data_IF_262907418017
#
_entry.id   IF_262907418017
#
_cell.length_a   1.000
_cell.length_b   1.000
_cell.length_c   1.000
_cell.angle_alpha   90.00
_cell.angle_beta   90.00
_cell.angle_gamma   90.00
#
_symmetry.space_group_name_H-M   'P 1'
#
loop_
_entity.id
_entity.type
_entity.pdbx_description
1 polymer ?
#
# COMPACT_ATOMS: atom_id res chain seq x y z
N UNK A 1 -0.36 -8.52 2.02
CA UNK A 1 -0.75 -7.34 1.28
C UNK A 1 -0.16 -6.49 0.37
N UNK A 2 0.88 -6.21 0.78
CA UNK A 2 2.02 -5.07 0.50
C UNK A 2 2.46 -6.04 -0.98
N UNK A 3 3.01 -6.94 -0.55
CA UNK A 3 3.76 -7.35 -2.03
C UNK A 3 2.24 -7.10 -3.33
N UNK A 4 1.19 -7.20 -2.97
CA UNK A 4 -0.14 -7.18 -4.16
C UNK A 4 0.14 -5.77 -4.60
N UNK A 5 0.13 -4.94 -2.95
CA UNK A 5 0.10 -3.49 -3.49
C UNK A 5 1.19 -3.10 -4.83
N UNK A 6 2.74 -3.65 -4.36
CA UNK A 6 3.78 -3.96 -5.01
C UNK A 6 3.37 -3.50 -6.55
N UNK A 7 2.82 -5.38 -6.97
CA UNK A 7 2.94 -5.59 -7.89
C UNK A 7 1.60 -4.54 -9.07
N UNK A 8 0.66 -3.72 -8.01
CA UNK A 8 -0.49 -3.37 -8.60
C UNK A 8 0.30 -1.84 -8.83
N UNK A 9 1.29 -1.23 -8.06
CA UNK A 9 1.93 -0.32 -8.15
C UNK A 9 3.06 0.05 -9.38
N UNK A 10 3.48 -1.24 -9.45
CA UNK A 10 4.47 -1.82 -10.96
C UNK A 10 3.41 -1.76 -12.01
N UNK A 11 2.32 -1.97 -12.05
CA UNK A 11 1.20 -2.21 -13.21
C UNK A 11 1.69 -3.80 -13.49
N UNK A 12 2.40 -4.66 -12.88
CA UNK A 12 2.61 -6.21 -12.74
C UNK A 12 1.22 -6.98 -12.51
N UNK A 13 0.44 -6.29 -11.73
CA UNK A 13 -1.22 -7.18 -11.74
C UNK A 13 -2.07 -6.99 -12.44
N UNK A 14 -3.25 -7.74 -13.10
CA UNK A 14 -3.68 -7.65 -13.93
C UNK A 14 -4.54 -6.12 -13.90
N UNK A 15 -5.62 -5.90 -15.00
CA UNK A 15 -5.98 -4.38 -14.96
C UNK A 15 -7.22 -4.39 -13.93
N UNK A 16 -7.98 -5.31 -13.68
CA UNK A 16 -9.13 -5.34 -12.62
C UNK A 16 -8.16 -5.60 -11.29
N UNK A 17 -7.15 -5.65 -11.09
CA UNK A 17 -6.62 -5.27 -9.77
C UNK A 17 -6.08 -4.12 -9.42
N UNK A 18 -5.98 -3.58 -10.59
CA UNK A 18 -5.04 -2.22 -10.73
C UNK A 18 -6.26 -0.78 -10.27
N UNK A 19 -7.86 -1.21 -10.58
CA UNK A 19 -8.81 -0.28 -10.38
C UNK A 19 -8.95 -0.36 -8.39
N UNK A 20 -7.73 -1.28 -7.79
CA UNK A 20 -8.37 -1.32 -6.36
C UNK A 20 -7.21 -0.84 -5.61
N UNK A 21 -6.46 0.08 -6.35
CA UNK A 21 -5.69 0.77 -5.80
C UNK A 21 -5.20 2.23 -6.46
N UNK A 22 -5.43 3.33 -6.30
CA UNK A 22 -5.34 4.51 -7.14
C UNK A 22 -3.69 5.37 -6.71
N UNK A 23 -2.91 5.36 -7.39
CA UNK A 23 -1.93 6.21 -7.50
C UNK A 23 -2.06 7.77 -7.18
N UNK A 24 -1.56 8.47 -5.97
CA UNK A 24 -1.58 9.96 -5.99
C UNK A 24 -0.93 10.16 -6.92
N UNK A 25 -1.43 11.18 -7.72
CA UNK A 25 -1.00 11.88 -8.70
C UNK A 25 -1.07 12.86 -7.95
N UNK A 26 -0.13 13.92 -7.63
CA UNK A 26 0.53 14.85 -6.97
C UNK A 26 1.89 15.69 -8.24
N UNK A 27 1.48 16.74 -8.73
CA UNK A 27 2.74 17.56 -9.77
C UNK A 27 3.42 17.85 -8.82
N UNK A 28 3.51 17.67 -7.62
CA UNK A 28 4.62 18.68 -6.41
C UNK A 28 5.46 17.50 -5.45
N UNK A 29 6.60 17.63 -6.05
CA UNK A 29 7.68 16.76 -5.67
C UNK A 29 8.53 16.79 -4.53
N UNK A 30 7.89 16.46 -3.27
CA UNK A 30 8.29 17.03 -1.99
C UNK A 30 8.14 15.83 -1.16
N UNK A 31 9.03 14.98 -1.31
CA UNK A 31 9.96 13.95 0.09
C UNK A 31 8.83 12.91 -0.17
N UNK A 32 7.77 12.09 -0.74
CA UNK A 32 6.73 11.57 -0.34
C UNK A 32 6.46 11.30 -2.04
N UNK A 33 7.42 10.38 -3.13
CA UNK A 33 7.38 9.85 -4.22
C UNK A 33 6.28 8.36 -3.87
N UNK A 34 5.64 8.29 -4.85
CA UNK A 34 4.93 7.17 -5.05
C UNK A 34 3.67 6.67 -3.65
N UNK A 35 3.55 8.07 -3.33
CA UNK A 35 1.85 7.43 -2.33
C UNK A 35 0.65 7.29 -3.48
N UNK A 36 0.07 6.42 -2.74
CA UNK A 36 -1.27 5.93 -2.94
C UNK A 36 -2.30 6.77 -2.30
N UNK A 37 -3.18 7.10 -2.78
CA UNK A 37 -4.49 7.82 -2.63
C UNK A 37 -5.45 6.54 -1.49
N UNK A 38 -5.98 6.78 -0.40
CA UNK A 38 -6.89 6.34 0.77
C UNK A 38 -7.96 6.86 -0.31
N UNK A 39 -8.91 5.94 -0.32
CA UNK A 39 -10.31 6.43 -0.35
C UNK A 39 -11.29 6.51 0.69
N UNK A 40 -12.19 7.82 0.87
CA UNK A 40 -12.62 7.85 2.20
C UNK A 40 -13.68 7.09 2.31
N UNK A 41 -13.40 6.20 3.00
CA UNK A 41 -14.26 5.73 3.66
C UNK A 41 -15.73 6.18 4.64
N UNK A 42 -17.01 6.07 3.88
CA UNK A 42 -18.13 6.65 4.13
C UNK A 42 -18.60 5.60 5.51
N UNK A 43 -18.48 4.07 5.53
CA UNK A 43 -19.28 3.58 6.52
C UNK A 43 -18.12 2.71 7.13
N UNK A 44 -18.01 3.12 8.88
CA UNK A 44 -17.28 2.42 9.43
C UNK A 44 -17.41 0.73 9.76
N UNK A 45 -18.21 -0.06 9.45
CA UNK A 45 -18.20 -1.39 10.12
C UNK A 45 -18.04 -2.44 8.94
N UNK A 46 -18.05 -1.67 7.59
CA UNK A 46 -17.50 -2.88 6.70
C UNK A 46 -16.68 -1.97 5.68
N UNK A 47 -16.32 -0.92 4.99
CA UNK A 47 -15.16 -0.29 4.14
C UNK A 47 -13.68 -0.45 4.72
N UNK A 48 -13.29 -0.26 6.18
CA UNK A 48 -12.27 -0.54 6.75
C UNK A 48 -11.21 -1.74 6.35
N UNK A 49 -11.62 -2.68 6.29
CA UNK A 49 -11.21 -4.03 5.90
C UNK A 49 -11.18 -4.35 4.58
N UNK A 50 -11.62 -3.92 3.51
CA UNK A 50 -11.46 -4.31 2.03
C UNK A 50 -10.09 -3.43 1.88
N UNK A 51 -9.38 -4.87 0.71
CA UNK A 51 -8.21 -4.30 -0.04
C UNK A 51 -8.01 -3.18 -0.21
N UNK A 52 -9.27 -2.24 -1.15
CA UNK A 52 -8.93 -0.61 -1.30
C UNK A 52 -8.93 -0.03 -0.60
N UNK A 53 -8.69 -0.26 1.11
CA UNK A 53 -8.65 0.64 1.76
C UNK A 53 -7.21 0.47 2.77
N UNK A 54 -7.08 -0.25 3.18
CA UNK A 54 -5.83 -1.65 3.75
C UNK A 54 -4.73 -1.41 2.94
N UNK A 55 -4.41 -1.41 1.55
CA UNK A 55 -3.56 -1.42 0.79
C UNK A 55 -2.55 -0.17 0.62
N UNK A 56 -3.32 0.76 0.33
CA UNK A 56 -3.13 2.12 0.18
C UNK A 56 -2.54 2.78 1.70
N UNK A 57 -3.24 2.25 3.04
CA UNK A 57 -3.08 2.84 3.88
C UNK A 57 -1.48 2.22 4.53
N UNK A 58 -1.55 0.76 4.34
CA UNK A 58 -0.12 -0.41 4.40
C UNK A 58 0.77 0.99 3.81
N UNK A 59 0.96 0.70 2.39
CA UNK A 59 1.95 1.56 1.62
C UNK A 59 2.86 2.84 1.83
N UNK A 60 1.39 3.58 2.60
CA UNK A 60 1.68 4.80 2.48
C UNK A 60 2.92 5.17 4.16
N UNK A 61 2.26 4.23 5.00
CA UNK A 61 2.94 3.99 6.08
C UNK A 61 4.41 3.18 6.09
N UNK A 62 4.70 2.82 4.81
CA UNK A 62 5.77 2.39 4.76
C UNK A 62 6.93 3.64 4.07
N UNK A 63 8.42 3.30 4.84
CA UNK A 63 9.00 4.53 4.84
C UNK A 63 9.23 4.37 3.03
N UNK A 64 9.86 5.43 2.64
CA UNK A 64 10.38 6.40 1.24
C UNK A 64 11.20 4.69 0.81
N UNK A 65 12.39 4.44 1.36
CA UNK A 65 13.13 3.05 0.99
C UNK A 65 12.43 1.85 0.29
N UNK A 66 11.64 1.80 0.85
CA UNK A 66 10.53 0.23 0.35
C UNK A 66 9.67 0.65 -0.85
N UNK A 67 9.14 2.33 -1.47
CA UNK A 67 8.54 2.46 -2.07
C UNK A 67 9.17 2.85 -2.87
N UNK A 68 10.54 3.19 -3.38
CA UNK A 68 11.65 3.60 -4.36
C UNK A 68 12.58 2.26 -4.48
N UNK A 69 12.01 1.33 -3.71
CA UNK A 69 12.32 -0.18 -4.57
C UNK A 69 11.70 -0.46 -5.87
N UNK A 70 12.78 -0.73 -6.89
CA UNK A 70 12.13 -1.13 -8.19
C UNK A 70 12.48 -2.49 -8.66
N UNK A 71 12.77 -3.14 -7.77
CA UNK A 71 12.80 -4.74 -7.82
C UNK A 71 12.19 -5.55 -6.81
N UNK A 72 11.20 -6.51 -7.54
CA UNK A 72 9.83 -7.15 -6.48
C UNK A 72 10.78 -8.55 -5.61
N UNK A 73 12.08 -8.78 -6.33
CA UNK A 73 12.59 -9.65 -4.79
C UNK A 73 13.61 -8.79 -3.80
N UNK A 74 13.96 -7.69 -4.04
CA UNK A 74 14.70 -7.03 -2.92
C UNK A 74 13.31 -6.39 -2.32
N UNK A 75 12.26 -5.87 -2.53
CA UNK A 75 11.20 -5.33 -2.04
C UNK A 75 10.27 -6.51 -1.15
N UNK A 76 10.25 -7.99 -1.88
CA UNK A 76 10.13 -8.91 -1.15
C UNK A 76 11.04 -9.14 0.44
N UNK A 77 12.34 -9.20 0.20
CA UNK A 77 13.12 -9.29 1.32
C UNK A 77 12.93 -8.20 2.19
N UNK A 78 12.70 -6.86 1.84
CA UNK A 78 12.49 -5.58 2.12
C UNK A 78 11.66 -5.72 3.29
N UNK A 79 10.38 -6.29 2.96
CA UNK A 79 9.07 -6.12 3.32
C UNK A 79 8.79 -7.42 4.56
N UNK A 80 9.44 -8.34 4.47
CA UNK A 80 10.23 -9.28 5.63
C UNK A 80 10.75 -8.82 6.74
N UNK A 81 11.81 -7.81 6.82
CA UNK A 81 11.88 -7.48 7.51
C UNK A 81 11.22 -6.47 8.26
N UNK A 82 9.84 -5.61 7.64
CA UNK A 82 9.16 -4.80 8.18
C UNK A 82 8.49 -4.90 9.07
N UNK A 83 8.85 -5.17 10.34
CA UNK A 83 7.71 -5.14 11.34
C UNK A 83 7.10 -3.94 11.92
N UNK A 84 5.60 -4.85 11.10
CA UNK A 84 4.29 -3.85 11.27
C UNK A 84 3.88 -3.07 12.46
N UNK A 85 5.24 -2.51 12.95
CA UNK A 85 4.84 -1.58 14.65
C UNK A 85 3.94 -0.53 14.54
N UNK A 86 3.65 -0.21 13.56
CA UNK A 86 2.92 0.96 13.11
C UNK A 86 1.25 1.20 12.50
N UNK A 87 1.19 -0.40 11.98
CA UNK A 87 0.07 -0.44 11.36
C UNK A 87 -1.23 -1.05 12.60
N UNK A 88 -1.95 -0.02 12.54
CA UNK A 88 -3.17 -0.56 13.54
C UNK A 88 -4.34 -0.94 12.88
N UNK A 89 -4.59 -1.65 11.77
CA UNK A 89 -4.93 -2.10 10.60
C UNK A 89 -5.30 -3.68 11.57
N UNK A 90 -6.98 -3.91 11.17
CA UNK A 90 -7.23 -5.24 12.27
C UNK A 90 -7.01 -6.12 11.44
N UNK A 91 -6.59 -6.20 10.18
CA UNK A 91 -5.93 -7.26 9.31
C UNK A 91 -4.99 -7.45 9.81
N UNK A 92 -3.78 -6.80 10.82
CA UNK A 92 -2.36 -7.03 11.15
C UNK A 92 -2.49 -7.44 12.56
N UNK A 93 -3.90 -7.22 13.55
CA UNK A 93 -4.48 -7.23 14.56
C UNK A 93 -5.19 -9.07 14.61
N UNK A 94 -4.05 -9.79 14.51
CA UNK A 94 -4.67 -11.38 14.32
C UNK A 94 -3.95 -11.62 15.71
N UNK A 95 -4.64 -11.16 17.20
CA UNK A 95 -4.92 -11.94 18.04
C UNK A 95 -4.47 -13.78 17.86
#
# INVERSE_FOLDING_TARGET
MALETFKIVNNIAPPVLSDLVVKKSTGINFRYSNLLKVPPVRTTAYGKNSFKYAAPVLWNSLTDHFRTCSSFGQFKTLISTWSGKDCKCIACDSG
#
